data_IF_552908303103
#
_entry.id   IF_552908303103
#
_cell.length_a   1.000
_cell.length_b   1.000
_cell.length_c   1.000
_cell.angle_alpha   90.00
_cell.angle_beta   90.00
_cell.angle_gamma   90.00
#
_symmetry.space_group_name_H-M   'P 1'
#
loop_
_entity.id
_entity.type
_entity.pdbx_description
1 polymer ?
#
# COMPACT_ATOMS: atom_id res chain seq x y z
N UNK A 1 -14.57 32.04 -4.82
CA UNK A 1 -13.85 32.49 -3.41
C UNK A 1 -13.76 30.80 -3.18
N UNK A 2 -12.31 30.70 -2.67
CA UNK A 2 -11.81 29.39 -2.67
C UNK A 2 -11.29 29.56 -1.10
N UNK A 3 -11.80 29.00 -0.30
CA UNK A 3 -11.86 28.68 2.05
C UNK A 3 -10.18 28.63 1.73
N UNK A 4 -9.28 29.47 2.16
CA UNK A 4 -8.55 28.93 2.31
C UNK A 4 -8.60 28.33 3.81
N UNK A 5 -7.99 26.83 4.11
CA UNK A 5 -8.35 25.95 5.16
C UNK A 5 -7.01 26.74 5.96
N UNK A 6 -7.74 26.87 7.23
CA UNK A 6 -6.86 27.36 8.04
C UNK A 6 -6.31 26.20 7.95
N UNK A 7 -5.09 25.87 9.05
CA UNK A 7 -4.34 24.57 9.24
C UNK A 7 -4.80 25.01 10.71
N UNK A 8 -4.92 24.27 11.35
CA UNK A 8 -5.15 24.11 12.91
C UNK A 8 -3.99 24.62 13.45
N UNK A 9 -3.61 25.73 14.11
CA UNK A 9 -2.53 26.13 14.85
C UNK A 9 -2.34 24.56 16.14
N UNK A 10 -1.60 24.27 16.06
CA UNK A 10 -1.23 23.24 17.28
C UNK A 10 -0.35 23.87 18.45
N UNK A 11 -1.58 24.19 19.62
CA UNK A 11 -1.15 25.13 20.52
C UNK A 11 -0.17 24.76 21.62
N UNK A 12 -0.05 23.39 21.53
CA UNK A 12 0.76 22.46 22.41
C UNK A 12 1.84 22.06 21.72
N UNK A 13 3.25 22.91 22.04
CA UNK A 13 4.70 22.47 21.98
C UNK A 13 5.70 22.21 22.66
N UNK A 14 5.74 22.62 23.96
CA UNK A 14 6.61 22.88 25.06
C UNK A 14 6.18 21.97 26.27
N UNK A 15 7.18 20.63 26.52
CA UNK A 15 6.29 19.77 27.26
C UNK A 15 7.01 20.80 28.80
N UNK A 16 6.05 20.97 29.81
CA UNK A 16 6.29 21.96 31.03
C UNK A 16 6.78 20.47 32.21
N UNK A 17 5.90 19.36 32.00
CA UNK A 17 6.27 18.36 32.99
C UNK A 17 6.10 16.84 32.18
N UNK A 18 7.52 16.09 32.35
CA UNK A 18 7.46 14.91 32.41
C UNK A 18 7.51 13.78 33.63
N UNK A 19 6.42 12.83 33.28
CA UNK A 19 6.39 11.69 34.27
C UNK A 19 6.38 10.28 33.51
N UNK A 20 7.99 9.69 33.99
CA UNK A 20 7.07 8.44 33.34
C UNK A 20 6.25 7.46 34.24
N UNK A 21 5.61 6.25 34.01
CA UNK A 21 4.63 5.67 34.15
C UNK A 21 5.20 4.18 33.96
N UNK A 22 4.69 3.18 34.67
CA UNK A 22 4.47 1.56 34.60
C UNK A 22 4.54 1.73 32.93
N UNK A 23 3.32 2.09 32.45
CA UNK A 23 2.70 2.00 31.25
C UNK A 23 3.40 2.81 30.08
N UNK A 24 3.96 3.70 30.06
CA UNK A 24 3.88 5.07 29.31
C UNK A 24 4.45 6.43 29.79
N UNK A 25 4.54 7.33 28.72
CA UNK A 25 5.27 8.12 29.31
C UNK A 25 3.86 9.69 29.04
N UNK A 26 4.03 10.16 30.18
CA UNK A 26 2.58 11.38 30.22
C UNK A 26 3.33 12.73 30.41
N UNK A 27 2.84 13.67 29.51
CA UNK A 27 3.52 14.78 29.36
C UNK A 27 2.48 15.97 29.88
N UNK A 28 2.63 16.50 30.61
CA UNK A 28 1.59 17.79 30.81
C UNK A 28 2.50 19.32 30.32
N UNK A 29 1.57 19.76 29.00
CA UNK A 29 2.38 20.74 28.53
C UNK A 29 2.00 22.14 28.58
N UNK A 30 2.75 23.15 28.57
CA UNK A 30 3.52 24.59 29.16
C UNK A 30 2.26 25.57 28.68
N UNK A 31 1.54 25.26 27.32
CA UNK A 31 0.60 26.37 26.60
C UNK A 31 -0.70 26.11 27.25
N UNK A 32 -1.27 25.44 27.41
CA UNK A 32 -2.51 24.46 27.74
C UNK A 32 -3.06 24.01 29.36
N UNK A 33 -2.05 23.48 29.63
CA UNK A 33 -1.76 22.68 30.21
C UNK A 33 -2.33 21.46 30.22
N UNK A 34 -2.96 21.28 28.94
CA UNK A 34 -2.95 19.52 28.65
C UNK A 34 -2.30 18.29 28.58
N UNK A 35 -2.85 17.57 28.98
CA UNK A 35 -1.96 15.88 29.41
C UNK A 35 -2.14 15.14 28.57
N UNK A 36 -1.12 14.98 27.89
CA UNK A 36 -0.89 13.35 26.74
C UNK A 36 -0.18 11.81 27.29
N UNK A 37 -0.91 11.10 27.29
CA UNK A 37 0.00 10.03 27.68
C UNK A 37 0.35 9.15 26.27
N UNK A 38 1.44 8.75 26.30
CA UNK A 38 2.29 7.68 25.38
C UNK A 38 2.66 6.21 25.60
N UNK A 39 1.80 5.27 25.39
CA UNK A 39 2.08 3.81 25.81
C UNK A 39 3.45 3.71 24.89
N UNK A 40 4.32 2.84 26.23
CA UNK A 40 5.84 2.46 25.89
C UNK A 40 5.75 1.45 24.41
N UNK A 41 4.82 0.92 24.29
CA UNK A 41 5.01 0.12 22.38
C UNK A 41 4.27 1.30 21.52
N UNK A 42 3.91 2.39 21.95
CA UNK A 42 3.53 3.09 20.79
C UNK A 42 4.60 3.89 20.64
N UNK A 43 5.52 4.36 21.76
CA UNK A 43 6.79 5.60 21.55
C UNK A 43 8.08 4.51 20.87
N UNK A 44 8.20 3.37 21.06
CA UNK A 44 8.84 2.21 20.52
C UNK A 44 8.84 2.32 18.67
N UNK A 45 7.95 2.23 18.70
CA UNK A 45 7.00 2.32 17.26
C UNK A 45 6.76 3.47 16.40
N UNK A 46 6.95 4.91 17.25
CA UNK A 46 6.63 5.58 16.49
C UNK A 46 8.07 7.07 16.68
N UNK A 47 9.12 6.53 17.77
CA UNK A 47 10.11 7.58 17.58
C UNK A 47 10.93 7.63 16.63
N UNK A 48 11.45 8.08 15.88
CA UNK A 48 12.21 8.84 14.85
C UNK A 48 12.60 7.38 14.25
N UNK A 49 12.33 6.54 13.31
CA UNK A 49 13.36 5.27 12.19
C UNK A 49 13.72 5.86 11.74
N UNK A 50 14.50 5.82 11.24
CA UNK A 50 14.97 6.38 9.66
C UNK A 50 14.40 5.62 8.52
N UNK A 51 13.68 6.38 7.71
CA UNK A 51 12.46 5.63 6.73
C UNK A 51 13.17 4.70 6.22
N UNK A 52 12.92 3.02 6.43
CA UNK A 52 14.05 1.69 5.92
C UNK A 52 13.48 2.10 4.30
N UNK A 53 13.93 2.36 3.46
CA UNK A 53 14.31 2.58 1.90
C UNK A 53 13.69 1.06 1.74
N UNK A 54 12.45 1.32 0.56
CA UNK A 54 11.97 0.38 0.17
C UNK A 54 12.74 -0.70 -0.23
N UNK A 55 12.73 -1.88 0.34
CA UNK A 55 14.10 -3.03 -0.91
C UNK A 55 13.70 -3.35 -1.95
N UNK A 56 14.11 -2.73 -3.11
CA UNK A 56 14.06 -3.11 -4.33
C UNK A 56 15.00 -4.18 -5.02
N UNK A 57 14.27 -5.52 -5.33
CA UNK A 57 15.37 -6.63 -6.04
C UNK A 57 15.34 -5.76 -7.69
N UNK A 58 16.86 -5.59 -7.93
CA UNK A 58 16.45 -5.57 -9.57
C UNK A 58 17.47 -6.49 -10.35
N UNK A 59 16.68 -6.95 -11.56
CA UNK A 59 16.60 -8.04 -12.29
C UNK A 59 16.81 -7.96 -13.84
N UNK A 60 17.82 -8.73 -14.71
CA UNK A 60 17.83 -8.99 -15.93
C UNK A 60 16.96 -10.35 -16.08
N UNK A 61 17.42 -10.89 -17.77
CA UNK A 61 16.84 -12.36 -18.20
C UNK A 61 16.96 -13.29 -16.91
N UNK A 62 17.93 -13.49 -15.84
CA UNK A 62 17.64 -14.47 -14.84
C UNK A 62 16.17 -14.91 -14.17
N UNK A 63 15.60 -13.52 -14.36
CA UNK A 63 14.48 -13.51 -13.53
C UNK A 63 13.60 -14.86 -13.62
N UNK A 64 13.69 -14.98 -15.16
CA UNK A 64 13.02 -16.34 -15.90
C UNK A 64 13.19 -17.38 -14.93
N UNK A 65 14.16 -17.73 -14.36
CA UNK A 65 14.53 -19.11 -13.67
C UNK A 65 14.06 -19.37 -12.77
N UNK A 66 13.05 -18.22 -12.15
CA UNK A 66 12.31 -17.96 -10.95
C UNK A 66 11.38 -16.79 -10.69
N UNK A 67 10.50 -16.65 -11.66
CA UNK A 67 9.83 -15.12 -11.45
C UNK A 67 8.87 -14.68 -10.28
N UNK A 68 8.55 -13.96 -9.64
CA UNK A 68 7.65 -14.05 -8.18
C UNK A 68 6.18 -13.92 -8.75
N UNK A 69 6.12 -15.30 -8.17
CA UNK A 69 4.76 -15.93 -8.45
C UNK A 69 3.91 -16.22 -7.17
N UNK A 70 2.48 -16.15 -7.37
CA UNK A 70 1.28 -16.60 -6.07
C UNK A 70 0.28 -17.39 -6.63
N UNK A 71 -0.23 -18.26 -6.11
CA UNK A 71 -1.26 -18.91 -6.76
C UNK A 71 -2.85 -18.31 -6.52
N UNK A 72 -3.66 -18.25 -7.50
CA UNK A 72 -5.25 -17.37 -7.60
C UNK A 72 -5.76 -17.57 -6.14
N UNK A 73 -5.65 -19.19 -5.81
CA UNK A 73 -6.53 -19.35 -4.77
C UNK A 73 -5.85 -18.88 -3.52
N UNK A 74 -4.69 -18.50 -3.17
CA UNK A 74 -4.29 -17.95 -2.20
C UNK A 74 -4.61 -16.27 -2.19
N UNK A 75 -4.85 -15.51 -3.29
CA UNK A 75 -4.98 -13.99 -3.27
C UNK A 75 -6.80 -13.97 -3.43
N UNK A 76 -7.40 -14.72 -3.74
CA UNK A 76 -8.66 -14.81 -3.55
C UNK A 76 -9.33 -15.55 -2.15
N UNK A 77 -8.46 -16.01 -1.47
CA UNK A 77 -9.10 -16.78 -0.30
C UNK A 77 -8.88 -15.85 1.21
N UNK A 78 -7.61 -15.02 0.88
CA UNK A 78 -7.12 -13.95 2.21
C UNK A 78 -6.41 -12.55 1.51
N UNK A 79 -6.67 -11.97 2.71
CA UNK A 79 -5.50 -10.28 2.22
C UNK A 79 -4.37 -10.33 3.17
N UNK A 80 -3.99 -11.70 3.59
CA UNK A 80 -2.42 -12.24 3.39
C UNK A 80 -2.29 -13.16 2.43
N UNK A 81 -2.80 -13.31 1.92
CA UNK A 81 -2.69 -13.69 -0.13
C UNK A 81 -2.25 -12.74 -0.75
N UNK A 82 -3.28 -11.22 -0.75
CA UNK A 82 -2.91 -10.04 -1.28
C UNK A 82 -1.41 -9.30 -0.72
N UNK A 83 -1.26 -9.46 0.54
CA UNK A 83 -0.35 -9.07 1.16
C UNK A 83 1.21 -9.32 0.26
N UNK A 84 1.01 -10.53 0.51
CA UNK A 84 2.23 -11.27 -0.49
C UNK A 84 2.35 -11.14 -1.65
N UNK A 85 1.34 -11.05 -2.47
CA UNK A 85 0.91 -10.49 -3.88
C UNK A 85 1.83 -9.01 -4.03
N UNK A 86 1.18 -7.90 -3.11
CA UNK A 86 1.64 -7.05 -3.23
C UNK A 86 2.67 -6.94 -2.90
N UNK A 87 3.31 -7.43 -1.76
CA UNK A 87 4.53 -7.79 -1.30
C UNK A 87 6.31 -7.56 -2.19
N UNK A 88 5.56 -8.71 -2.88
CA UNK A 88 6.40 -9.54 -4.08
C UNK A 88 6.33 -8.04 -5.49
N UNK A 89 5.06 -7.69 -5.85
CA UNK A 89 4.87 -6.21 -6.56
C UNK A 89 6.26 -5.25 -6.28
N UNK A 90 6.02 -4.78 -4.95
CA UNK A 90 6.66 -3.58 -4.43
C UNK A 90 8.48 -4.31 -4.49
N UNK A 91 8.90 -5.40 -4.52
CA UNK A 91 9.91 -5.58 -4.56
C UNK A 91 10.91 -6.01 -5.99
N UNK A 92 9.69 -6.61 -6.63
CA UNK A 92 10.63 -6.88 -8.05
C UNK A 92 9.94 -6.15 -9.12
N UNK A 93 8.78 -5.17 -8.62
CA UNK A 93 8.00 -4.48 -10.00
C UNK A 93 6.88 -5.08 -10.45
N UNK A 94 6.66 -6.82 -10.61
CA UNK A 94 5.76 -7.63 -10.56
C UNK A 94 5.70 -8.92 -10.03
N UNK A 95 4.76 -9.33 -10.43
CA UNK A 95 3.76 -10.84 -9.90
C UNK A 95 2.84 -11.59 -10.76
N UNK A 96 3.80 -12.56 -11.08
CA UNK A 96 2.40 -13.63 -11.97
C UNK A 96 1.24 -13.97 -10.87
N UNK A 97 0.28 -14.35 -11.49
CA UNK A 97 -0.34 -15.19 -10.49
C UNK A 97 -0.79 -16.54 -10.93
N UNK A 98 -0.23 -17.29 -11.09
CA UNK A 98 -0.94 -19.09 -11.42
C UNK A 98 -2.01 -19.54 -11.53
N UNK A 99 -2.67 -20.10 -11.87
CA UNK A 99 -3.73 -20.67 -11.61
C UNK A 99 -4.98 -20.02 -11.40
N UNK A 100 -5.08 -18.68 -12.46
CA UNK A 100 -5.97 -17.81 -12.66
C UNK A 100 -7.06 -18.48 -13.44
N UNK A 101 -8.45 -18.74 -13.16
CA UNK A 101 -9.32 -19.37 -14.04
C UNK A 101 -9.85 -18.67 -15.40
N UNK A 102 -9.28 -19.43 -16.86
CA UNK A 102 -9.64 -18.40 -18.41
C UNK A 102 -10.68 -17.87 -18.54
N UNK A 103 -10.51 -16.66 -17.55
CA UNK A 103 -11.75 -15.82 -18.03
C UNK A 103 -12.02 -14.35 -17.58
N UNK A 104 -12.69 -13.45 -18.48
CA UNK A 104 -12.34 -11.78 -18.26
C UNK A 104 -12.45 -11.49 -16.92
N UNK A 105 -13.81 -11.80 -16.25
CA UNK A 105 -14.09 -12.26 -15.28
C UNK A 105 -13.29 -12.31 -14.15
N UNK A 106 -13.01 -13.46 -14.12
CA UNK A 106 -12.22 -13.65 -13.12
C UNK A 106 -10.79 -12.89 -13.19
N UNK A 107 -10.44 -12.67 -13.96
CA UNK A 107 -9.24 -11.40 -14.37
C UNK A 107 -9.76 -10.56 -13.54
N UNK A 108 -10.78 -9.57 -13.66
CA UNK A 108 -11.71 -8.56 -13.30
C UNK A 108 -11.41 -8.65 -11.51
N UNK A 109 -11.96 -10.18 -11.28
CA UNK A 109 -12.38 -10.27 -9.92
C UNK A 109 -11.00 -10.02 -9.02
N UNK A 110 -9.95 -10.47 -9.51
CA UNK A 110 -8.96 -10.62 -9.69
C UNK A 110 -8.26 -9.40 -9.03
N UNK A 111 -8.09 -8.48 -10.28
CA UNK A 111 -7.51 -7.14 -10.62
C UNK A 111 -8.66 -6.30 -8.73
N UNK A 112 -9.51 -6.72 -8.70
CA UNK A 112 -10.43 -5.94 -7.75
C UNK A 112 -10.00 -6.14 -6.46
N UNK A 113 -8.92 -7.29 -5.89
CA UNK A 113 -8.68 -7.96 -4.55
C UNK A 113 -7.80 -6.97 -4.06
N UNK A 114 -6.88 -6.31 -5.21
CA UNK A 114 -5.69 -5.26 -4.84
C UNK A 114 -6.10 -3.84 -4.47
N UNK A 115 -7.21 -3.35 -5.93
CA UNK A 115 -7.56 -2.14 -5.55
C UNK A 115 -8.79 -1.79 -6.88
N UNK A 116 -9.47 -0.90 -6.66
CA UNK A 116 -10.32 -0.81 -7.89
C UNK A 116 -9.36 -0.63 -9.15
N UNK A 117 -10.32 -0.76 -10.29
CA UNK A 117 -10.04 -0.76 -11.64
C UNK A 117 -10.23 0.64 -11.74
N UNK A 118 -8.82 1.28 -12.42
CA UNK A 118 -8.60 3.22 -12.96
C UNK A 118 -9.40 2.90 -14.13
N UNK A 119 -10.75 3.33 -14.19
CA UNK A 119 -11.38 4.03 -15.71
C UNK A 119 -10.31 4.90 -16.34
N UNK A 120 -10.66 4.21 -17.71
CA UNK A 120 -9.86 5.39 -18.53
C UNK A 120 -10.60 5.67 -20.01
N UNK A 121 -10.16 6.38 -21.27
CA UNK A 121 -10.78 6.78 -22.41
C UNK A 121 -11.39 5.32 -23.12
N UNK A 122 -10.46 4.26 -22.61
CA UNK A 122 -10.74 3.07 -23.09
C UNK A 122 -11.42 2.14 -22.62
N UNK A 123 -12.28 2.37 -21.18
CA UNK A 123 -13.36 2.12 -20.44
C UNK A 123 -12.62 1.45 -19.14
N UNK A 124 -13.15 0.68 -18.66
CA UNK A 124 -12.56 0.28 -17.01
C UNK A 124 -11.80 -1.19 -17.24
N UNK A 125 -12.34 -2.28 -17.39
CA UNK A 125 -11.49 -3.29 -17.72
C UNK A 125 -11.52 -3.97 -19.36
N UNK A 126 -10.29 -4.21 -19.74
CA UNK A 126 -10.82 -4.33 -21.44
C UNK A 126 -10.36 -6.35 -21.49
N UNK A 127 -11.02 -7.29 -22.66
CA UNK A 127 -10.47 -8.20 -22.77
C UNK A 127 -9.78 -8.55 -24.03
N UNK A 128 -7.73 -8.32 -23.63
CA UNK A 128 -7.23 -8.15 -25.18
C UNK A 128 -7.20 -9.75 -25.93
N UNK A 129 -8.26 -9.88 -27.10
CA UNK A 129 -8.02 -10.76 -28.09
C UNK A 129 -7.20 -10.30 -28.96
N UNK A 130 -6.18 -10.89 -30.11
CA UNK A 130 -5.52 -10.46 -31.15
C UNK A 130 -6.63 -10.55 -32.10
N UNK A 131 -7.43 -9.09 -31.81
CA UNK A 131 -8.64 -8.89 -33.22
C UNK A 131 -7.73 -7.16 -33.58
N UNK A 132 -8.10 -7.43 -34.82
CA UNK A 132 -7.03 -6.53 -35.87
C UNK A 132 -8.23 -5.16 -35.97
N UNK A 133 -9.50 -5.26 -35.49
CA UNK A 133 -9.94 -4.65 -35.47
C UNK A 133 -10.26 -3.15 -35.04
N UNK A 134 -9.32 -3.14 -33.99
CA UNK A 134 -9.03 -1.93 -33.50
C UNK A 134 -7.60 -1.31 -33.68
N UNK A 135 -8.00 -0.02 -34.00
CA UNK A 135 -6.56 0.95 -35.04
C UNK A 135 -5.64 1.18 -33.58
N UNK A 136 -5.16 0.44 -32.88
CA UNK A 136 -3.94 0.14 -31.66
C UNK A 136 -3.13 -0.55 -32.33
N UNK A 137 -2.21 -0.57 -32.00
CA UNK A 137 -0.51 -1.09 -31.98
C UNK A 137 -0.70 -2.37 -31.03
N UNK A 138 -1.32 -1.59 -29.97
CA UNK A 138 -1.70 -3.28 -28.53
C UNK A 138 -2.24 -4.21 -28.96
N UNK A 139 -2.95 -4.42 -30.52
CA UNK A 139 -4.00 -5.48 -30.78
C UNK A 139 -2.88 -6.22 -32.05
N UNK A 140 -1.54 -5.79 -31.97
CA UNK A 140 -0.53 -6.58 -33.32
C UNK A 140 0.59 -7.12 -32.84
#
# INVERSE_FOLDING_TARGET
MRESGYAAEVPDKTAKNVVEKEEGLEVTWQETGHKSFFPWEWLENNMEKKPVAPKYAFWGAEIAKNPPSVHYDEVMASDAGVGKWTAKIREHGFCFVDGCPVSPEKTEELLNRIAFIRETHYGAFYDFTSDLTMKDTAYT
#
